data_IF_100706703829
#
_entry.id   IF_100706703829
#
_cell.length_a   1.000
_cell.length_b   1.000
_cell.length_c   1.000
_cell.angle_alpha   90.00
_cell.angle_beta   90.00
_cell.angle_gamma   90.00
#
_symmetry.space_group_name_H-M   'P 1'
#
loop_
_entity.id
_entity.type
_entity.pdbx_description
1 polymer ?
#
# COMPACT_ATOMS: atom_id res chain seq x y z
N UNK A 1 8.11 15.84 -4.08
CA UNK A 1 6.98 15.05 -4.20
C UNK A 1 7.36 13.35 -3.42
N UNK A 2 8.34 12.90 -3.28
CA UNK A 2 8.77 11.99 -2.50
C UNK A 2 8.85 11.73 -1.15
N UNK A 3 8.12 12.78 -0.19
CA UNK A 3 8.25 13.02 0.74
C UNK A 3 6.58 12.71 1.62
N UNK A 4 5.61 12.87 1.15
CA UNK A 4 4.14 12.62 1.13
C UNK A 4 3.76 10.90 0.40
N UNK A 5 4.69 10.89 -0.68
CA UNK A 5 4.49 9.29 -1.15
C UNK A 5 5.15 8.25 -0.13
N UNK A 6 6.39 8.82 0.40
CA UNK A 6 6.89 7.95 1.37
C UNK A 6 6.06 7.52 2.79
N UNK A 7 4.95 8.78 2.69
CA UNK A 7 4.50 8.46 4.47
C UNK A 7 3.16 7.70 3.97
N UNK A 8 2.68 7.86 2.99
CA UNK A 8 1.05 7.52 2.61
C UNK A 8 1.15 6.02 2.07
N UNK A 9 1.95 5.77 0.96
CA UNK A 9 2.31 4.50 1.19
C UNK A 9 2.18 3.46 1.96
N UNK A 10 3.01 3.44 2.90
CA UNK A 10 2.87 2.42 4.40
C UNK A 10 1.60 2.30 4.81
N UNK A 11 1.12 3.23 5.03
CA UNK A 11 -0.77 3.68 5.56
C UNK A 11 -1.76 2.63 5.00
N UNK A 12 -1.75 2.70 3.16
CA UNK A 12 -2.24 2.29 2.51
C UNK A 12 -2.44 0.49 2.57
N UNK A 13 -0.82 0.20 3.05
CA UNK A 13 -0.66 -1.42 2.79
C UNK A 13 -0.99 -1.84 4.22
N UNK A 14 -0.54 -0.97 5.25
CA UNK A 14 -1.00 -1.26 6.89
C UNK A 14 -2.27 -1.74 6.96
N UNK A 15 -3.22 -1.07 6.85
CA UNK A 15 -4.42 -0.86 7.07
C UNK A 15 -5.04 -2.69 6.31
N UNK A 16 -4.49 -3.18 5.10
CA UNK A 16 -4.89 -4.59 5.40
C UNK A 16 -4.53 -5.58 6.41
N UNK A 17 -3.15 -5.22 7.12
CA UNK A 17 -2.70 -6.19 8.01
C UNK A 17 -3.64 -5.73 9.68
N UNK A 18 -3.94 -4.44 10.05
CA UNK A 18 -4.52 -4.74 11.03
C UNK A 18 -6.14 -4.78 10.98
N UNK A 19 -6.84 -4.35 10.02
CA UNK A 19 -8.53 -4.18 9.51
C UNK A 19 -8.89 -5.64 9.11
N UNK A 20 -7.80 -6.32 8.58
CA UNK A 20 -9.07 -7.18 7.18
C UNK A 20 -9.74 -8.33 8.45
N UNK A 21 -9.15 -8.89 10.09
CA UNK A 21 -9.70 -9.47 10.72
C UNK A 21 -11.25 -8.72 10.89
N UNK A 22 -11.28 -7.80 10.96
CA UNK A 22 -12.90 -7.45 11.41
C UNK A 22 -13.44 -7.07 10.52
N UNK A 23 -12.92 -6.80 9.42
CA UNK A 23 -13.51 -6.96 8.02
C UNK A 23 -14.32 -7.62 7.59
N UNK A 24 -13.57 -9.20 7.63
CA UNK A 24 -14.02 -10.43 7.48
C UNK A 24 -15.04 -11.11 8.50
N UNK A 25 -14.99 -9.99 10.11
CA UNK A 25 -15.87 -10.27 10.78
C UNK A 25 -17.34 -9.73 10.64
N UNK A 26 -17.54 -8.55 9.93
CA UNK A 26 -18.41 -7.43 9.42
C UNK A 26 -18.92 -8.32 8.53
N UNK A 27 -18.33 -9.42 7.59
CA UNK A 27 -19.11 -9.76 6.48
C UNK A 27 -19.61 -11.45 6.41
N UNK A 28 -19.42 -11.13 7.89
CA UNK A 28 -19.90 -12.87 7.96
C UNK A 28 -18.84 -14.04 7.93
N UNK A 29 -17.63 -13.92 7.65
CA UNK A 29 -16.87 -14.52 7.18
C UNK A 29 -15.81 -15.31 8.24
N UNK A 30 -15.08 -16.14 8.60
CA UNK A 30 -14.50 -16.56 9.37
C UNK A 30 -12.76 -15.78 9.99
N UNK A 31 -13.24 -15.09 11.04
CA UNK A 31 -11.69 -14.05 11.27
C UNK A 31 -10.57 -14.79 11.36
N UNK A 32 -10.68 -15.98 11.98
CA UNK A 32 -9.95 -16.78 12.24
C UNK A 32 -8.77 -17.66 10.52
N UNK A 33 -9.70 -17.12 9.67
CA UNK A 33 -8.89 -17.24 8.44
C UNK A 33 -7.69 -16.25 7.98
N UNK A 34 -8.50 -14.89 8.01
CA UNK A 34 -7.33 -13.75 8.36
C UNK A 34 -6.09 -13.70 8.42
N UNK A 35 -5.72 -14.83 9.12
CA UNK A 35 -3.92 -14.84 9.42
C UNK A 35 -3.47 -15.75 8.31
N UNK A 36 -4.39 -16.06 7.54
CA UNK A 36 -4.12 -17.14 5.99
C UNK A 36 -3.87 -16.05 5.20
N UNK A 37 -4.96 -15.07 5.01
CA UNK A 37 -4.63 -13.95 3.99
C UNK A 37 -3.96 -13.16 4.12
N UNK A 38 -3.71 -12.64 5.49
CA UNK A 38 -2.57 -12.08 5.71
C UNK A 38 -0.89 -12.38 5.44
N UNK A 39 -1.10 -13.60 5.71
CA UNK A 39 0.47 -14.41 5.71
C UNK A 39 0.53 -14.30 3.69
N UNK A 40 -0.48 -14.67 2.96
CA UNK A 40 -0.53 -14.38 1.42
C UNK A 40 -0.15 -13.25 0.70
N UNK A 41 -0.59 -12.32 2.02
CA UNK A 41 -0.08 -10.61 1.38
C UNK A 41 1.08 -10.46 1.55
N UNK A 42 1.95 -10.66 2.88
CA UNK A 42 3.21 -11.35 3.16
C UNK A 42 4.07 -11.71 2.15
N UNK A 43 4.01 -13.00 1.84
CA UNK A 43 4.12 -14.00 0.99
C UNK A 43 4.47 -12.94 -0.75
N UNK A 44 3.22 -12.51 -1.22
CA UNK A 44 3.39 -11.65 -2.20
C UNK A 44 4.08 -10.12 -1.90
N UNK A 45 4.58 -9.81 -1.04
CA UNK A 45 5.29 -8.20 -0.75
C UNK A 45 7.04 -9.05 -1.28
N UNK A 46 7.29 -10.17 -0.90
CA UNK A 46 8.82 -10.72 -1.09
C UNK A 46 8.93 -11.15 -2.59
N UNK A 47 7.65 -11.65 -3.35
CA UNK A 47 7.74 -12.41 -4.86
C UNK A 47 8.57 -11.23 -5.69
N UNK A 48 8.03 -9.93 -5.70
CA UNK A 48 9.08 -9.07 -6.77
C UNK A 48 10.30 -8.75 -6.33
N UNK A 49 10.75 -9.04 -5.30
CA UNK A 49 12.44 -8.83 -4.89
C UNK A 49 12.92 -9.71 -5.84
N UNK A 50 12.49 -11.00 -6.10
CA UNK A 50 12.95 -11.96 -6.96
C UNK A 50 13.42 -11.56 -8.35
N UNK A 51 12.21 -10.85 -9.33
CA UNK A 51 12.09 -10.00 -10.29
C UNK A 51 11.94 -8.68 -10.78
N UNK A 52 12.61 -7.84 -9.58
CA UNK A 52 12.49 -6.52 -9.37
C UNK A 52 13.08 -5.69 -10.50
N UNK A 53 14.32 -6.08 -11.02
CA UNK A 53 15.12 -5.66 -12.04
C UNK A 53 14.39 -5.82 -13.32
N UNK A 54 13.34 -7.14 -13.68
CA UNK A 54 12.82 -7.60 -15.05
C UNK A 54 11.63 -6.41 -15.12
N UNK A 55 11.40 -6.85 -14.15
CA UNK A 55 9.76 -5.72 -13.67
C UNK A 55 9.91 -3.86 -14.12
N UNK A 56 10.94 -3.56 -13.48
CA UNK A 56 11.64 -2.16 -13.44
C UNK A 56 11.92 -1.92 -15.31
N UNK A 57 12.63 -3.08 -15.67
CA UNK A 57 12.88 -2.66 -17.13
C UNK A 57 12.06 -2.55 -18.41
N UNK A 58 10.70 -3.43 -18.05
CA UNK A 58 9.68 -3.30 -18.62
C UNK A 58 9.10 -2.31 -18.54
N UNK A 59 8.51 -1.86 -17.08
CA UNK A 59 7.50 -0.89 -16.60
C UNK A 59 7.84 0.11 -16.63
N UNK A 60 9.44 0.28 -17.02
CA UNK A 60 10.24 1.87 -16.62
C UNK A 60 9.34 2.99 -16.05
N UNK A 61 8.94 3.52 -16.55
CA UNK A 61 8.31 5.36 -16.32
C UNK A 61 7.01 4.89 -15.31
N UNK A 62 6.41 3.89 -16.14
CA UNK A 62 4.73 3.80 -15.58
C UNK A 62 4.94 2.97 -14.65
N UNK A 63 5.67 2.30 -13.70
CA UNK A 63 5.73 1.74 -12.75
C UNK A 63 5.22 1.74 -11.57
N UNK A 64 5.15 3.25 -11.66
CA UNK A 64 4.24 3.86 -10.11
C UNK A 64 2.85 3.84 -10.55
N UNK A 65 2.36 4.36 -11.85
CA UNK A 65 1.02 4.00 -12.16
C UNK A 65 0.46 2.77 -11.91
N UNK A 66 1.00 1.49 -12.68
CA UNK A 66 1.10 0.72 -12.57
C UNK A 66 0.50 -0.17 -11.48
N UNK A 67 1.03 0.17 -10.08
CA UNK A 67 1.71 -0.45 -8.84
C UNK A 67 0.10 0.45 -8.21
N UNK A 68 0.01 1.62 -8.46
CA UNK A 68 -0.91 2.60 -7.91
C UNK A 68 -2.78 1.99 -8.41
N UNK A 69 -2.60 1.48 -9.26
CA UNK A 69 -3.70 0.81 -10.70
C UNK A 69 -3.92 -0.64 -9.36
N UNK A 70 -3.22 -1.35 -9.24
CA UNK A 70 -2.56 -2.63 -8.83
C UNK A 70 -3.38 -2.45 -7.09
N UNK A 71 -2.89 -1.23 -6.34
CA UNK A 71 -3.65 -1.19 -5.08
C UNK A 71 -5.39 -0.69 -5.16
N UNK A 72 -4.96 0.06 -6.32
CA UNK A 72 -6.89 0.52 -6.33
C UNK A 72 -7.85 -0.71 -6.41
N UNK A 73 -7.07 -1.80 -7.15
CA UNK A 73 -7.86 -2.53 -7.90
C UNK A 73 -8.63 -4.36 -6.79
N UNK A 74 -7.00 -4.18 -6.36
CA UNK A 74 -7.28 -4.91 -5.14
C UNK A 74 -7.37 -4.58 -4.25
N UNK A 75 -8.27 -3.05 -3.44
CA UNK A 75 -8.75 -2.60 -2.63
C UNK A 75 -10.65 -2.83 -2.64
N UNK A 76 -10.35 -2.39 -4.58
CA UNK A 76 -11.75 -2.61 -4.78
C UNK A 76 -12.31 -4.13 -5.03
N UNK A 77 -11.75 -4.94 -5.01
CA UNK A 77 -11.61 -6.29 -4.75
C UNK A 77 -12.41 -7.33 -3.55
N UNK A 78 -11.74 -6.27 -2.36
CA UNK A 78 -11.82 -6.98 -0.86
C UNK A 78 -12.97 -6.35 -0.61
N UNK A 79 -13.10 -4.49 -0.99
CA UNK A 79 -14.33 -4.14 -0.54
C UNK A 79 -15.45 -4.46 -1.31
N UNK A 80 -15.89 -4.94 -2.80
CA UNK A 80 -16.86 -5.49 -2.97
C UNK A 80 -17.21 -6.82 -3.12
N UNK A 81 -16.09 -7.69 -2.98
CA UNK A 81 -16.64 -9.26 -2.72
C UNK A 81 -16.36 -9.46 -1.23
N UNK A 82 -17.33 -10.38 -1.16
CA UNK A 82 -17.72 -11.14 0.42
C UNK A 82 -17.01 -12.66 0.08
N UNK A 83 -16.30 -12.85 -0.88
CA UNK A 83 -16.13 -14.24 -0.68
C UNK A 83 -14.47 -14.53 -0.47
N UNK A 84 -13.87 -15.31 0.25
CA UNK A 84 -12.37 -15.49 0.62
C UNK A 84 -11.61 -15.71 -0.29
N UNK A 85 -11.37 -16.17 -1.34
CA UNK A 85 -10.98 -16.19 -2.77
C UNK A 85 -10.23 -15.00 -3.18
N UNK A 86 -11.49 -14.05 -3.29
CA UNK A 86 -11.54 -12.81 -3.88
C UNK A 86 -11.07 -11.92 -3.34
N UNK A 87 -11.02 -11.66 -1.65
CA UNK A 87 -10.51 -11.23 -0.69
C UNK A 87 -8.74 -11.34 -1.02
N UNK A 88 -8.40 -13.05 -0.97
CA UNK A 88 -6.93 -13.26 -0.84
C UNK A 88 -6.55 -13.25 -2.22
N UNK A 89 -7.26 -12.67 -3.10
CA UNK A 89 -6.54 -12.09 -4.56
C UNK A 89 -6.78 -10.45 -4.08
N UNK A 90 -7.34 -9.93 -3.80
CA UNK A 90 -7.36 -8.40 -3.51
C UNK A 90 -5.92 -8.05 -2.22
N UNK A 91 -5.61 -9.32 -1.81
CA UNK A 91 -4.30 -9.29 -0.30
C UNK A 91 -3.16 -9.31 -1.24
N UNK A 92 -3.33 -10.29 -2.36
CA UNK A 92 -2.17 -10.42 -3.16
C UNK A 92 -1.61 -9.59 -4.17
N UNK A 93 -2.92 -8.91 -5.12
CA UNK A 93 -2.43 -7.34 -5.80
C UNK A 93 -1.62 -6.59 -4.80
N UNK A 94 -2.36 -5.89 -3.90
CA UNK A 94 -2.05 -5.31 -2.80
C UNK A 94 -0.51 -5.45 -2.24
N UNK A 95 0.16 -6.89 -1.89
CA UNK A 95 1.23 -7.52 -1.63
C UNK A 95 2.25 -7.18 -2.63
N UNK A 96 1.86 -7.99 -4.37
CA UNK A 96 2.71 -7.47 -4.90
C UNK A 96 3.15 -6.00 -5.54
N UNK A 97 2.24 -5.14 -4.84
CA UNK A 97 2.54 -3.85 -5.97
C UNK A 97 3.30 -3.22 -4.68
N UNK A 98 3.02 -3.21 -3.19
CA UNK A 98 3.79 -2.92 -2.05
C UNK A 98 5.32 -3.13 -2.42
N UNK A 99 5.46 -4.96 -2.16
CA UNK A 99 6.83 -5.65 -2.63
C UNK A 99 7.89 -4.96 -3.96
N UNK A 100 7.13 -3.74 -5.30
CA UNK A 100 7.68 -3.12 -6.06
C UNK A 100 7.62 -1.68 -5.63
N UNK A 101 7.02 -0.72 -5.25
CA UNK A 101 7.40 0.34 -4.76
C UNK A 101 8.46 0.53 -3.53
N UNK A 102 8.11 -0.56 -2.28
CA UNK A 102 9.11 0.14 -1.67
C UNK A 102 10.43 0.00 -1.59
N UNK A 103 10.91 -1.15 -2.74
CA UNK A 103 12.30 -0.76 -2.89
C UNK A 103 12.86 0.11 -4.06
N UNK A 104 11.58 0.82 -4.90
CA UNK A 104 12.30 1.65 -5.25
C UNK A 104 12.56 2.64 -4.91
N UNK A 105 11.55 2.96 -3.42
CA UNK A 105 11.87 4.38 -2.89
C UNK A 105 12.72 4.16 -2.06
N UNK A 106 13.36 3.39 -1.90
CA UNK A 106 14.89 3.55 -1.30
C UNK A 106 16.10 3.74 -2.37
N UNK A 107 15.66 2.66 -3.71
CA UNK A 107 16.37 3.02 -4.43
C UNK A 107 16.76 4.81 -5.23
N UNK A 108 15.65 5.16 -4.98
CA UNK A 108 15.14 6.80 -5.77
C UNK A 108 16.03 7.30 -4.17
N UNK A 109 15.69 6.96 -3.30
CA UNK A 109 16.74 7.70 -2.10
C UNK A 109 18.00 7.87 -2.23
N UNK A 110 18.77 6.85 -2.12
CA UNK A 110 19.54 6.38 -2.82
C UNK A 110 20.15 7.12 -3.73
N UNK A 111 20.13 7.42 -4.96
CA UNK A 111 20.68 8.28 -5.89
C UNK A 111 20.46 9.90 -5.19
N UNK A 112 19.26 10.18 -4.73
CA UNK A 112 19.27 11.42 -4.45
C UNK A 112 20.20 12.17 -3.58
N UNK A 113 20.69 11.24 -2.95
CA UNK A 113 21.44 11.41 -1.37
C UNK A 113 22.51 11.37 -1.48
N UNK A 114 23.26 12.69 -1.25
CA UNK A 114 25.15 12.52 -1.12
C UNK A 114 25.13 12.16 -0.60
N UNK A 115 26.75 11.11 -1.70
CA UNK A 115 26.83 10.07 -1.23
C UNK A 115 27.28 9.75 -0.19
N UNK A 116 27.72 10.54 0.70
CA UNK A 116 28.61 10.01 2.32
C UNK A 116 27.33 10.49 3.57
N UNK A 117 26.26 10.77 2.75
CA UNK A 117 24.89 10.78 3.57
C UNK A 117 23.60 9.64 3.16
N UNK A 118 24.02 8.92 2.07
CA UNK A 118 22.76 7.78 2.21
C UNK A 118 22.75 6.48 3.05
N UNK A 119 23.13 6.60 3.80
CA UNK A 119 23.10 5.86 5.13
C UNK A 119 21.93 6.53 5.99
N UNK A 120 22.19 7.33 5.90
CA UNK A 120 21.49 8.69 7.07
C UNK A 120 19.91 8.60 6.30
N UNK A 121 20.04 9.01 5.04
CA UNK A 121 19.09 9.27 4.47
C UNK A 121 17.79 8.04 4.35
N UNK A 122 18.49 6.47 4.23
CA UNK A 122 17.81 5.45 4.16
C UNK A 122 17.26 5.53 5.46
N UNK A 123 17.95 5.69 6.83
CA UNK A 123 17.23 5.02 8.13
C UNK A 123 16.49 6.22 8.66
N UNK A 124 16.59 7.68 7.77
CA UNK A 124 15.42 8.64 7.72
C UNK A 124 13.84 7.78 7.22
N UNK A 125 14.07 7.67 5.69
CA UNK A 125 13.13 6.69 5.14
C UNK A 125 12.49 6.08 5.87
N UNK A 126 13.32 4.81 6.38
CA UNK A 126 12.97 3.58 7.14
C UNK A 126 12.21 3.94 8.39
N UNK A 127 12.59 5.07 8.90
CA UNK A 127 12.08 5.68 10.29
C UNK A 127 10.86 6.04 10.53
N UNK A 128 10.60 6.80 8.99
CA UNK A 128 9.21 7.49 8.70
C UNK A 128 8.12 6.35 8.42
N UNK A 129 8.76 5.45 7.33
CA UNK A 129 7.62 4.25 7.46
C UNK A 129 7.08 3.62 8.68
N UNK A 130 8.33 3.50 9.52
CA UNK A 130 7.55 2.78 10.63
C UNK A 130 6.67 3.80 11.84
N UNK A 131 6.94 4.81 11.64
CA UNK A 131 6.27 6.04 12.17
C UNK A 131 4.83 6.07 11.91
N UNK A 132 4.58 5.95 10.03
CA UNK A 132 3.65 6.01 9.82
C UNK A 132 2.69 4.63 9.74
N UNK A 133 3.55 3.93 9.83
CA UNK A 133 2.83 2.30 10.43
C UNK A 133 1.98 2.21 11.87
N UNK A 134 3.07 2.69 12.40
CA UNK A 134 2.52 3.30 14.28
C UNK A 134 1.44 4.04 14.13
N UNK A 135 1.50 5.25 13.58
CA UNK A 135 0.25 6.22 13.55
C UNK A 135 -1.17 5.89 12.55
N UNK A 136 -0.87 5.00 11.78
CA UNK A 136 -1.91 4.11 11.15
C UNK A 136 -3.71 3.66 11.80
N UNK A 137 -3.14 2.93 12.94
CA UNK A 137 -4.76 3.15 13.27
C UNK A 137 -5.04 3.89 14.28
N UNK A 138 -3.97 5.25 14.87
CA UNK A 138 -4.93 6.03 15.32
C UNK A 138 -5.45 7.00 14.40
N UNK A 139 -4.74 7.51 12.83
CA UNK A 139 -5.53 7.47 12.14
C UNK A 139 -6.80 7.43 11.59
N UNK A 140 -6.95 6.35 11.20
CA UNK A 140 -8.24 5.81 10.98
C UNK A 140 -8.92 5.84 11.80
N UNK A 141 -9.09 5.41 13.16
CA UNK A 141 -9.91 6.01 14.13
C UNK A 141 -10.22 7.57 14.25
N UNK A 142 -9.22 8.43 13.77
CA UNK A 142 -9.68 9.57 14.08
C UNK A 142 -10.75 9.69 12.96
N UNK A 143 -10.04 9.44 12.08
CA UNK A 143 -11.27 9.23 10.76
C UNK A 143 -12.86 9.08 11.09
N UNK A 144 -13.23 7.92 11.20
CA UNK A 144 -14.18 6.95 11.56
C UNK A 144 -14.96 7.88 12.88
N UNK A 145 -14.29 8.55 13.51
CA UNK A 145 -14.82 8.93 14.91
C UNK A 145 -15.28 10.41 14.15
N UNK A 146 -14.35 10.90 13.21
CA UNK A 146 -15.12 12.59 12.83
C UNK A 146 -16.05 12.00 11.82
N UNK A 147 -16.19 10.94 11.24
CA UNK A 147 -17.25 10.38 9.69
C UNK A 147 -18.35 10.03 10.70
N UNK A 148 -18.56 9.99 12.11
CA UNK A 148 -19.67 8.59 12.82
C UNK A 148 -19.49 7.49 11.74
N UNK A 149 -18.75 7.00 11.45
CA UNK A 149 -18.78 6.14 10.90
C UNK A 149 -18.22 4.66 11.48
N UNK A 150 -19.02 3.40 11.87
CA UNK A 150 -18.31 2.88 13.03
C UNK A 150 -18.19 1.29 11.93
N UNK A 151 -18.43 1.29 10.79
CA UNK A 151 -17.95 0.22 9.64
C UNK A 151 -16.76 0.05 9.66
N UNK A 152 -16.08 -1.40 9.79
CA UNK A 152 -15.02 -1.23 8.93
C UNK A 152 -14.42 -1.47 7.92
N UNK A 153 -15.38 -0.89 7.03
CA UNK A 153 -15.20 -1.09 5.27
C UNK A 153 -14.90 0.22 4.84
N UNK A 154 -14.90 1.13 6.44
CA UNK A 154 -14.40 2.45 6.40
C UNK A 154 -13.17 2.98 6.09
N UNK A 155 -12.29 2.15 6.21
CA UNK A 155 -10.64 1.74 6.71
C UNK A 155 -10.33 1.70 5.63
N UNK A 156 -11.04 1.11 4.44
CA UNK A 156 -10.61 0.10 3.04
C UNK A 156 -11.11 1.46 2.08
N UNK A 157 -12.36 2.02 2.38
CA UNK A 157 -12.66 3.34 1.36
C UNK A 157 -11.60 4.27 1.59
N UNK A 158 -11.34 4.45 2.71
CA UNK A 158 -10.24 5.39 2.76
C UNK A 158 -8.95 5.36 1.54
N UNK A 159 -8.64 4.34 2.24
CA UNK A 159 -7.62 3.78 1.79
C UNK A 159 -7.17 3.80 -0.26
N UNK A 160 -8.62 3.10 -0.48
CA UNK A 160 -9.39 3.40 -2.23
C UNK A 160 -8.76 4.91 -2.46
N UNK A 161 -9.78 5.49 -1.58
CA UNK A 161 -9.60 7.19 -1.85
C UNK A 161 -8.28 7.56 -2.15
N UNK A 162 -7.15 7.19 -1.40
CA UNK A 162 -5.88 7.63 -1.06
C UNK A 162 -5.31 7.25 -2.20
N UNK A 163 -5.26 5.85 -2.66
CA UNK A 163 -5.00 5.44 -3.83
C UNK A 163 -4.89 5.96 -5.05
N UNK A 164 -6.36 6.48 -5.22
CA UNK A 164 -7.03 6.94 -6.56
C UNK A 164 -6.46 8.57 -6.69
N UNK A 165 -6.64 9.45 -5.54
CA UNK A 165 -6.20 10.36 -5.52
C UNK A 165 -4.03 10.31 -5.98
N UNK A 166 -3.35 9.77 -5.30
CA UNK A 166 -2.00 9.30 -5.52
C UNK A 166 -2.47 8.93 -7.16
N UNK A 167 -2.75 8.59 -7.69
CA UNK A 167 -3.29 7.95 -8.84
C UNK A 167 -2.81 9.20 -9.85
N UNK A 168 -3.91 9.99 -9.84
CA UNK A 168 -4.49 11.14 -10.36
C UNK A 168 -3.35 12.22 -9.93
N UNK A 169 -2.34 12.18 -9.29
CA UNK A 169 -1.27 13.09 -8.91
C UNK A 169 -0.37 12.62 -9.60
N UNK A 170 0.46 11.26 -10.23
CA UNK A 170 1.07 10.85 -11.08
C UNK A 170 0.47 11.10 -12.35
N UNK A 171 -0.23 10.58 -12.39
CA UNK A 171 -0.51 11.47 -14.08
C UNK A 171 -0.68 12.33 -14.52
N UNK A 172 -1.02 13.61 -13.41
CA UNK A 172 -0.55 14.52 -13.69
C UNK A 172 0.67 15.52 -13.63
N UNK A 173 1.61 14.82 -13.05
CA UNK A 173 2.93 15.17 -13.34
C UNK A 173 3.46 14.03 -14.36
N UNK A 174 3.22 13.27 -15.12
CA UNK A 174 3.79 12.38 -16.10
C UNK A 174 3.23 13.33 -17.40
N UNK A 175 2.02 14.34 -17.27
CA UNK A 175 1.66 15.26 -18.71
C UNK A 175 2.59 16.22 -18.26
N UNK A 176 3.14 16.73 -17.24
CA UNK A 176 3.69 17.88 -16.89
C UNK A 176 5.06 17.66 -17.08
N UNK A 177 5.77 16.93 -17.65
CA UNK A 177 7.16 16.24 -17.59
C UNK A 177 7.36 15.83 -19.19
N UNK A 178 6.00 16.09 -19.77
CA UNK A 178 6.62 16.21 -21.71
C UNK A 178 6.43 17.29 -22.17
#
# INVERSE_FOLDING_TARGET
VTGVQTCALPILVIIISFNLPFLMEEYGLSSGRAGILISLFFLAIMAPGFVLNKIVQVLGRRIYMVCLLMIACGMGIILLSRSEILIALGCILNGLSYGIIQPLIYDKTSDVAVPHKVTLALAFVMAMNYVAILLCPFIVDAFQNLFHSHSQTFAFWLNLMVALMGMFIVMKQEKLSL
#
